data_IF_379114864152
#
_entry.id   IF_379114864152
#
_cell.length_a   1.000
_cell.length_b   1.000
_cell.length_c   1.000
_cell.angle_alpha   90.00
_cell.angle_beta   90.00
_cell.angle_gamma   90.00
#
_symmetry.space_group_name_H-M   'P 1'
#
loop_
_entity.id
_entity.type
_entity.pdbx_description
1 polymer ?
#
# COMPACT_ATOMS: atom_id res chain seq x y z
N UNK A 1 38.22 10.00 -1.15
CA UNK A 1 38.31 10.59 -1.93
C UNK A 1 36.46 10.65 -1.44
N UNK A 2 36.59 9.70 -0.38
CA UNK A 2 34.86 9.62 -0.21
C UNK A 2 35.08 10.26 1.46
N UNK A 3 35.73 10.89 2.26
CA UNK A 3 36.17 11.52 3.31
C UNK A 3 35.72 10.61 4.59
N UNK A 4 35.50 11.50 5.33
CA UNK A 4 35.02 11.10 7.11
C UNK A 4 33.85 10.49 7.13
N UNK A 5 33.07 10.48 6.26
CA UNK A 5 31.38 9.73 6.00
C UNK A 5 31.83 8.09 5.14
N UNK A 6 32.76 7.97 3.99
CA UNK A 6 33.04 6.49 4.17
C UNK A 6 34.13 5.85 5.13
N UNK A 7 34.67 6.40 6.17
CA UNK A 7 35.16 5.88 7.23
C UNK A 7 34.57 4.11 7.46
N UNK A 8 33.04 3.98 7.43
CA UNK A 8 32.69 2.84 7.56
C UNK A 8 32.55 1.90 6.43
N UNK A 9 33.00 2.30 5.48
CA UNK A 9 33.16 1.62 4.12
C UNK A 9 32.17 2.49 3.07
N UNK A 10 32.13 2.04 2.01
CA UNK A 10 31.86 2.71 0.52
C UNK A 10 30.72 1.98 -0.09
N UNK A 11 29.53 1.61 -0.73
CA UNK A 11 28.84 0.99 -1.69
C UNK A 11 28.81 1.78 -2.95
N UNK A 12 29.63 1.54 -3.94
CA UNK A 12 29.55 2.08 -5.38
C UNK A 12 28.96 1.55 -6.32
N UNK A 13 27.70 1.86 -6.68
CA UNK A 13 26.81 1.45 -7.58
C UNK A 13 27.02 1.87 -8.54
N UNK A 14 27.26 1.51 -9.73
CA UNK A 14 27.95 1.60 -11.10
C UNK A 14 26.55 1.39 -12.07
N UNK A 15 25.87 2.35 -12.51
CA UNK A 15 24.85 1.90 -13.69
C UNK A 15 24.98 1.37 -15.21
N UNK A 16 24.13 0.73 -15.77
CA UNK A 16 24.71 0.35 -17.24
C UNK A 16 24.85 1.61 -17.91
N UNK A 17 25.85 1.29 -18.89
CA UNK A 17 26.15 2.48 -19.56
C UNK A 17 26.20 1.49 -21.35
N UNK A 18 25.92 2.73 -22.05
CA UNK A 18 25.87 1.63 -23.77
C UNK A 18 27.35 1.71 -24.05
N UNK A 19 27.40 0.92 -25.10
CA UNK A 19 29.08 0.26 -25.83
C UNK A 19 28.42 0.19 -26.97
N UNK A 20 29.78 0.85 -27.86
CA UNK A 20 29.58 0.68 -29.33
C UNK A 20 29.25 -0.61 -30.23
N UNK A 21 28.16 -0.18 -30.92
CA UNK A 21 27.96 -1.19 -31.67
C UNK A 21 26.27 -0.87 -32.22
N UNK A 22 25.27 -1.54 -32.81
CA UNK A 22 24.45 -2.01 -33.34
C UNK A 22 23.32 -1.74 -32.04
N UNK A 23 22.29 -0.86 -32.15
CA UNK A 23 21.18 -0.65 -31.05
C UNK A 23 20.27 -2.40 -30.76
N UNK A 24 20.30 -2.39 -29.65
CA UNK A 24 19.94 -3.43 -28.75
C UNK A 24 18.74 -2.92 -27.90
N UNK A 25 17.50 -3.71 -28.56
CA UNK A 25 16.37 -3.44 -27.59
C UNK A 25 16.37 -4.28 -26.98
N UNK A 26 15.61 -4.39 -25.41
CA UNK A 26 15.35 -5.45 -24.68
C UNK A 26 13.97 -5.40 -24.14
N UNK A 27 12.99 -5.83 -24.08
CA UNK A 27 11.77 -5.99 -23.40
C UNK A 27 11.32 -7.12 -22.34
N UNK A 28 11.16 -6.81 -21.34
CA UNK A 28 10.89 -7.67 -20.40
C UNK A 28 9.16 -7.56 -19.67
N UNK A 29 8.59 -8.58 -19.33
CA UNK A 29 7.34 -8.43 -19.30
C UNK A 29 7.07 -9.39 -18.02
N UNK A 30 7.13 -9.08 -16.56
CA UNK A 30 7.27 -9.54 -14.88
C UNK A 30 4.99 -9.56 -14.77
N UNK A 31 4.75 -10.53 -14.88
CA UNK A 31 3.83 -10.58 -13.42
C UNK A 31 3.88 -11.99 -12.65
N UNK A 32 3.77 -10.73 -11.69
CA UNK A 32 3.91 -11.54 -10.00
C UNK A 32 2.73 -11.27 -9.22
N UNK A 33 2.01 -12.16 -8.30
CA UNK A 33 1.11 -11.74 -7.13
C UNK A 33 1.66 -12.17 -5.90
N UNK A 34 1.31 -10.63 -5.25
CA UNK A 34 1.72 -10.75 -3.50
C UNK A 34 0.63 -11.45 -2.51
N UNK A 35 1.08 -11.73 -1.79
CA UNK A 35 0.01 -12.28 -0.67
C UNK A 35 0.66 -11.73 0.87
N UNK A 36 0.20 -11.54 1.34
CA UNK A 36 0.50 -11.88 3.01
C UNK A 36 1.48 -12.66 3.39
N UNK A 37 2.18 -12.72 4.13
CA UNK A 37 3.09 -13.84 4.72
C UNK A 37 3.09 -14.48 5.90
N UNK A 38 1.73 -13.46 6.54
CA UNK A 38 1.33 -13.89 7.78
C UNK A 38 -0.15 -13.02 8.14
N UNK A 39 -0.74 -14.06 8.42
CA UNK A 39 -2.38 -13.81 8.97
C UNK A 39 -2.51 -13.71 9.61
N UNK A 40 -2.91 -12.78 10.46
CA UNK A 40 -2.97 -13.31 12.10
C UNK A 40 -4.15 -13.78 12.09
N UNK A 41 -4.40 -14.97 13.27
CA UNK A 41 -5.72 -15.39 13.55
C UNK A 41 -6.24 -14.90 14.78
N UNK A 42 -7.76 -14.60 14.20
CA UNK A 42 -8.72 -14.07 15.41
C UNK A 42 -9.34 -15.21 16.47
N UNK A 43 -9.88 -14.44 17.43
CA UNK A 43 -10.76 -15.16 18.18
C UNK A 43 -12.20 -15.10 17.53
N UNK A 44 -12.63 -16.31 17.92
CA UNK A 44 -14.60 -16.25 17.67
C UNK A 44 -15.05 -15.40 18.67
N UNK A 45 -15.81 -14.87 17.93
CA UNK A 45 -16.63 -13.95 19.00
C UNK A 45 -16.98 -14.40 20.36
N UNK A 46 -17.01 -15.85 20.43
CA UNK A 46 -17.72 -15.87 21.56
C UNK A 46 -16.21 -16.18 22.58
N UNK A 47 -15.08 -16.73 21.95
CA UNK A 47 -14.16 -16.63 22.53
C UNK A 47 -13.86 -15.58 23.39
N UNK A 48 -13.91 -14.73 22.02
CA UNK A 48 -13.53 -12.87 22.72
C UNK A 48 -14.50 -12.91 24.11
N UNK A 49 -15.64 -13.09 24.18
CA UNK A 49 -16.51 -12.47 25.34
C UNK A 49 -16.20 -13.83 26.75
N UNK A 50 -16.31 -14.83 26.45
CA UNK A 50 -14.96 -15.61 27.44
C UNK A 50 -13.31 -15.08 27.71
N UNK A 51 -12.78 -14.70 27.19
CA UNK A 51 -11.56 -14.15 27.04
C UNK A 51 -11.60 -12.82 27.81
N UNK A 52 -12.53 -12.25 27.29
CA UNK A 52 -12.89 -10.77 28.01
C UNK A 52 -13.09 -10.72 29.79
N UNK A 53 -14.81 -11.60 29.59
CA UNK A 53 -14.90 -11.65 31.07
C UNK A 53 -14.04 -12.84 31.89
N UNK A 54 -13.19 -13.44 31.42
CA UNK A 54 -11.84 -13.97 32.44
C UNK A 54 -11.17 -12.67 32.68
N UNK A 55 -10.73 -11.74 31.98
CA UNK A 55 -9.77 -11.05 32.43
C UNK A 55 -10.52 -9.56 33.14
N UNK A 56 -12.05 -9.29 33.08
CA UNK A 56 -12.04 -8.65 34.23
C UNK A 56 -12.76 -9.08 35.09
N UNK A 57 -12.61 -10.63 35.27
CA UNK A 57 -12.42 -11.33 37.08
C UNK A 57 -11.56 -10.75 37.61
N UNK A 58 -10.22 -11.21 36.77
CA UNK A 58 -8.81 -11.31 37.17
C UNK A 58 -8.26 -9.86 38.15
N UNK A 59 -9.50 -9.03 37.16
CA UNK A 59 -9.48 -7.71 37.86
C UNK A 59 -9.79 -6.91 38.83
N UNK A 60 -11.15 -8.14 39.27
CA UNK A 60 -11.40 -7.98 40.66
C UNK A 60 -12.87 -7.24 40.27
N UNK A 61 -13.05 -7.49 38.32
CA UNK A 61 -14.23 -6.38 37.89
C UNK A 61 -15.68 -7.40 37.81
N UNK A 62 -16.81 -7.25 37.50
CA UNK A 62 -17.70 -8.28 37.12
C UNK A 62 -17.59 -8.64 35.44
N UNK A 63 -17.94 -9.48 35.25
CA UNK A 63 -18.27 -10.29 34.14
C UNK A 63 -19.25 -9.53 32.88
N UNK A 64 -18.58 -8.89 31.87
CA UNK A 64 -19.26 -8.01 30.73
C UNK A 64 -20.28 -9.32 30.30
N UNK A 65 -19.98 -10.22 30.08
CA UNK A 65 -21.15 -11.14 28.96
C UNK A 65 -21.75 -11.90 29.73
N UNK A 66 -23.14 -11.87 29.93
CA UNK A 66 -23.49 -13.23 30.35
C UNK A 66 -23.53 -14.59 29.32
N UNK A 67 -23.46 -15.41 30.03
CA UNK A 67 -23.78 -16.99 29.42
C UNK A 67 -24.72 -17.31 28.38
N UNK A 68 -25.85 -16.57 28.53
CA UNK A 68 -26.78 -16.39 27.20
C UNK A 68 -26.56 -15.50 26.25
N UNK A 69 -25.62 -14.62 26.39
CA UNK A 69 -25.47 -13.84 25.28
C UNK A 69 -24.05 -14.76 24.58
N UNK A 70 -23.16 -14.82 25.20
CA UNK A 70 -22.22 -16.11 24.82
C UNK A 70 -22.68 -17.26 23.87
N UNK A 71 -23.66 -17.62 24.59
CA UNK A 71 -24.53 -18.98 23.84
C UNK A 71 -25.05 -18.60 22.38
N UNK A 72 -25.53 -17.14 22.84
CA UNK A 72 -26.05 -16.38 21.35
C UNK A 72 -25.19 -16.31 20.13
N UNK A 73 -23.60 -15.63 21.00
CA UNK A 73 -22.70 -15.59 19.62
C UNK A 73 -22.56 -17.50 19.38
N UNK A 74 -22.36 -17.82 19.81
CA UNK A 74 -22.50 -19.67 19.37
C UNK A 74 -23.71 -19.57 18.31
N UNK A 75 -24.67 -19.39 18.51
CA UNK A 75 -25.65 -19.20 18.08
C UNK A 75 -26.40 -18.40 17.39
N UNK A 76 -26.80 -17.60 16.62
CA UNK A 76 -27.25 -16.64 16.68
C UNK A 76 -29.04 -16.38 16.43
N UNK A 77 -29.02 -18.33 16.17
CA UNK A 77 -30.88 -18.30 15.94
C UNK A 77 -31.15 -19.00 17.40
N UNK A 78 -30.38 -19.18 18.32
CA UNK A 78 -30.61 -19.69 19.47
C UNK A 78 -31.95 -19.49 20.09
N UNK A 79 -33.45 -19.97 20.59
CA UNK A 79 -34.60 -19.95 21.14
C UNK A 79 -35.45 -18.87 20.24
N UNK A 80 -34.99 -19.08 18.55
CA UNK A 80 -35.95 -17.94 17.71
C UNK A 80 -36.77 -19.69 17.32
N UNK A 81 -38.31 -19.13 17.14
CA UNK A 81 -39.42 -19.66 16.87
C UNK A 81 -39.39 -19.65 15.18
N UNK A 82 -38.91 -21.15 14.49
CA UNK A 82 -39.36 -20.83 12.97
C UNK A 82 -40.95 -20.56 12.47
N UNK A 83 -41.95 -20.75 13.44
CA UNK A 83 -43.17 -20.24 13.14
C UNK A 83 -43.75 -19.50 13.17
N UNK A 84 -42.90 -18.47 14.04
CA UNK A 84 -43.16 -16.98 14.08
C UNK A 84 -43.35 -16.11 12.87
N UNK A 85 -44.44 -15.10 12.68
CA UNK A 85 -44.30 -14.43 11.43
C UNK A 85 -43.15 -13.50 11.35
N UNK A 86 -42.64 -13.38 11.90
CA UNK A 86 -41.61 -12.10 12.11
C UNK A 86 -39.72 -13.08 12.07
N UNK A 87 -40.10 -14.24 11.60
CA UNK A 87 -39.15 -14.95 11.98
C UNK A 87 -37.28 -14.39 11.44
N UNK A 88 -37.83 -14.28 9.80
CA UNK A 88 -36.92 -14.12 9.24
C UNK A 88 -36.14 -12.42 9.63
N UNK A 89 -36.83 -11.44 10.00
CA UNK A 89 -36.73 -10.04 10.28
C UNK A 89 -35.59 -10.45 11.55
N UNK A 90 -36.04 -11.13 12.76
CA UNK A 90 -35.60 -11.08 13.68
C UNK A 90 -34.26 -12.43 13.51
N UNK A 91 -34.51 -13.23 12.73
CA UNK A 91 -32.80 -14.05 12.21
C UNK A 91 -31.81 -13.14 12.10
N UNK A 92 -32.17 -11.93 10.71
CA UNK A 92 -31.45 -11.45 10.23
C UNK A 92 -30.92 -10.58 11.35
N UNK A 93 -31.59 -9.80 12.26
CA UNK A 93 -31.26 -8.94 13.23
C UNK A 93 -30.28 -9.86 13.94
N UNK A 94 -30.26 -10.95 14.59
CA UNK A 94 -29.84 -11.98 15.47
C UNK A 94 -28.08 -12.03 14.66
N UNK A 95 -28.51 -13.20 13.69
CA UNK A 95 -27.21 -12.85 12.85
C UNK A 95 -26.45 -11.41 12.90
N UNK A 96 -26.99 -10.32 12.55
CA UNK A 96 -26.39 -9.16 12.56
C UNK A 96 -25.71 -8.56 13.76
N UNK A 97 -26.25 -8.73 14.88
CA UNK A 97 -26.15 -8.60 16.46
C UNK A 97 -25.35 -9.54 16.62
N UNK A 98 -25.23 -10.58 16.68
CA UNK A 98 -24.63 -11.45 17.51
C UNK A 98 -22.92 -11.86 15.98
N UNK A 99 -22.53 -11.51 15.59
CA UNK A 99 -21.58 -11.74 14.42
C UNK A 99 -20.36 -12.79 15.10
N UNK A 100 -20.46 -13.40 14.13
CA UNK A 100 -18.43 -13.66 14.22
C UNK A 100 -17.55 -13.21 12.92
N UNK A 101 -16.86 -12.16 13.10
CA UNK A 101 -16.57 -11.46 11.66
C UNK A 101 -15.04 -11.61 12.16
N UNK A 102 -14.42 -12.35 11.05
CA UNK A 102 -13.44 -12.58 10.66
C UNK A 102 -12.29 -11.42 9.92
N UNK A 103 -12.39 -10.45 10.21
CA UNK A 103 -12.07 -8.95 9.57
C UNK A 103 -10.34 -8.98 8.11
N UNK A 104 -9.70 -9.76 8.40
CA UNK A 104 -8.78 -9.87 8.22
C UNK A 104 -8.86 -10.61 6.49
N UNK A 105 -9.93 -12.19 6.93
CA UNK A 105 -10.33 -12.68 5.61
C UNK A 105 -11.03 -12.36 5.00
N UNK A 106 -12.09 -11.12 5.35
CA UNK A 106 -13.30 -9.99 4.75
C UNK A 106 -12.65 -9.26 3.90
N UNK A 107 -11.76 -8.20 4.80
CA UNK A 107 -11.28 -7.33 3.66
C UNK A 107 -9.75 -7.56 3.44
N UNK A 108 -9.18 -8.54 2.95
CA UNK A 108 -8.05 -8.41 2.96
C UNK A 108 -7.94 -9.88 1.61
N UNK A 109 -7.55 -9.27 0.58
CA UNK A 109 -7.50 -10.11 -0.67
C UNK A 109 -6.02 -11.22 -0.87
N UNK A 110 -6.36 -11.93 -0.51
CA UNK A 110 -5.22 -13.35 -0.59
C UNK A 110 -3.82 -13.15 -1.21
N UNK A 111 -4.55 -12.78 -2.89
CA UNK A 111 -3.08 -12.72 -3.97
C UNK A 111 -3.97 -11.17 -4.52
N UNK A 112 -2.58 -10.42 -4.55
CA UNK A 112 -3.14 -9.13 -5.83
C UNK A 112 -1.68 -9.37 -6.95
N UNK A 113 -2.49 -8.63 -8.00
CA UNK A 113 -1.49 -8.82 -8.76
C UNK A 113 -0.24 -7.82 -8.55
N UNK A 114 1.02 -8.05 -9.28
CA UNK A 114 2.02 -6.75 -9.54
C UNK A 114 2.35 -7.54 -11.17
N UNK A 115 2.26 -6.09 -11.91
CA UNK A 115 2.68 -5.65 -13.16
C UNK A 115 3.48 -5.19 -13.37
N UNK A 116 4.88 -5.78 -14.19
CA UNK A 116 6.07 -4.94 -14.35
C UNK A 116 6.66 -5.07 -15.48
N UNK A 117 6.39 -4.01 -16.63
CA UNK A 117 7.51 -3.73 -17.77
C UNK A 117 8.14 -2.77 -17.75
N UNK A 118 9.46 -3.32 -18.36
CA UNK A 118 11.24 -2.66 -18.63
C UNK A 118 11.37 -2.69 -20.03
N UNK A 119 11.53 -1.74 -20.44
CA UNK A 119 12.23 -1.65 -21.96
C UNK A 119 13.89 -0.77 -22.44
N UNK A 120 14.50 -1.75 -22.23
CA UNK A 120 15.81 -1.37 -22.00
C UNK A 120 16.30 -1.24 -24.19
N UNK A 121 16.91 0.14 -24.31
CA UNK A 121 17.94 0.43 -25.09
C UNK A 121 19.10 0.73 -25.65
N UNK A 122 19.74 -0.06 -25.69
CA UNK A 122 21.64 0.38 -25.96
C UNK A 122 22.34 0.38 -26.81
N UNK A 123 23.22 1.02 -27.04
CA UNK A 123 24.03 1.11 -28.18
C UNK A 123 25.12 1.86 -28.17
N UNK A 124 25.40 2.25 -29.49
CA UNK A 124 26.83 3.21 -29.49
C UNK A 124 27.61 3.12 -30.87
N UNK A 125 28.00 4.40 -31.10
CA UNK A 125 28.76 4.75 -32.24
C UNK A 125 30.04 5.56 -32.09
N UNK A 126 31.16 5.77 -32.70
CA UNK A 126 32.47 6.32 -32.24
C UNK A 126 31.84 7.85 -31.37
N UNK A 127 31.03 8.55 -31.45
CA UNK A 127 30.63 9.97 -30.78
C UNK A 127 29.58 9.94 -29.66
N UNK A 128 28.81 8.22 -30.04
CA UNK A 128 27.77 8.80 -28.62
C UNK A 128 27.46 7.38 -27.84
N UNK A 129 27.85 6.86 -26.58
CA UNK A 129 26.99 5.43 -26.49
C UNK A 129 26.21 6.01 -25.31
N UNK A 130 24.82 5.03 -25.68
CA UNK A 130 23.98 5.50 -24.80
C UNK A 130 22.83 3.91 -24.52
N UNK A 131 22.29 4.30 -22.89
CA UNK A 131 21.39 3.23 -22.28
C UNK A 131 20.27 4.04 -21.89
N UNK A 132 19.54 3.74 -22.71
CA UNK A 132 17.93 4.20 -22.15
C UNK A 132 17.10 3.57 -21.82
N UNK A 133 16.33 3.74 -20.77
CA UNK A 133 15.32 2.54 -19.68
C UNK A 133 14.33 3.15 -19.37
N UNK A 134 12.93 2.39 -19.98
CA UNK A 134 11.58 3.25 -19.68
C UNK A 134 11.09 1.97 -18.66
N UNK A 135 10.33 1.83 -17.77
CA UNK A 135 10.02 0.84 -16.55
C UNK A 135 8.88 1.37 -16.01
N UNK A 136 7.84 0.51 -16.26
CA UNK A 136 6.49 0.47 -15.47
C UNK A 136 6.23 -0.29 -14.33
N UNK A 137 5.76 0.12 -13.71
CA UNK A 137 4.99 -0.98 -12.43
C UNK A 137 4.09 -0.18 -11.82
N UNK A 138 2.68 -1.39 -11.91
CA UNK A 138 1.75 -1.45 -11.19
C UNK A 138 1.53 -2.48 -10.47
N UNK A 139 0.89 -2.06 -9.11
CA UNK A 139 1.13 -3.28 -7.59
C UNK A 139 -0.47 -2.34 -7.21
N UNK A 140 -1.35 -3.64 -7.50
CA UNK A 140 -2.37 -3.82 -7.09
C UNK A 140 -2.96 -3.71 -5.73
N UNK A 141 -4.27 -3.49 -5.39
CA UNK A 141 -4.18 -3.51 -3.79
C UNK A 141 -4.90 -4.29 -3.15
N UNK A 142 -4.50 -5.31 -2.07
CA UNK A 142 -4.98 -6.06 -1.71
C UNK A 142 -6.19 -5.94 -0.22
N UNK A 143 -6.79 -4.66 -0.77
CA UNK A 143 -7.93 -4.72 0.09
C UNK A 143 -9.91 -5.13 -0.78
N UNK A 144 -10.46 -5.91 -0.51
CA UNK A 144 -11.69 -6.23 -0.93
C UNK A 144 -12.72 -4.78 -0.13
N UNK A 145 -12.58 -3.97 -1.23
CA UNK A 145 -13.59 -2.44 -1.46
C UNK A 145 -14.79 -2.94 -2.06
N UNK A 146 -15.54 -2.19 -1.64
CA UNK A 146 -17.02 -2.07 -2.40
C UNK A 146 -16.72 -1.09 -3.67
N UNK A 147 -17.74 -1.69 -4.85
CA UNK A 147 -17.62 -1.18 -6.32
C UNK A 147 -17.34 0.46 -6.05
N UNK A 148 -15.89 0.55 -7.29
CA UNK A 148 -15.78 1.88 -7.20
C UNK A 148 -17.20 3.00 -7.79
N UNK A 149 -17.97 2.17 -8.72
CA UNK A 149 -19.20 2.93 -9.45
C UNK A 149 -19.72 3.41 -8.68
N UNK A 150 -20.40 2.12 -7.71
CA UNK A 150 -21.04 2.65 -6.64
C UNK A 150 -21.01 4.11 -5.32
N UNK A 151 -19.45 3.81 -5.19
CA UNK A 151 -19.03 4.64 -4.22
C UNK A 151 -19.02 6.01 -5.32
N UNK A 152 -18.38 6.09 -6.54
CA UNK A 152 -17.99 7.35 -7.38
C UNK A 152 -16.85 7.48 -6.71
N UNK A 153 -15.71 6.66 -6.25
CA UNK A 153 -14.33 7.10 -6.17
C UNK A 153 -13.64 5.50 -5.86
N UNK A 154 -12.23 5.22 -6.03
CA UNK A 154 -11.64 4.13 -5.58
C UNK A 154 -10.86 4.16 -4.26
N UNK A 155 -11.53 3.70 -3.49
CA UNK A 155 -10.92 3.43 -2.00
C UNK A 155 -9.71 2.56 -2.01
N UNK A 156 -9.67 1.77 -3.04
CA UNK A 156 -8.56 0.52 -2.97
C UNK A 156 -6.94 0.81 -2.69
N UNK A 157 -6.32 0.54 -1.97
CA UNK A 157 -4.88 0.78 -2.16
C UNK A 157 -4.05 0.36 -3.12
N UNK A 158 -3.86 1.05 -3.90
CA UNK A 158 -2.83 0.44 -5.73
C UNK A 158 -1.69 1.92 -5.27
N UNK A 159 -0.86 1.25 -6.40
CA UNK A 159 0.65 1.84 -7.02
C UNK A 159 0.74 1.95 -8.19
N UNK A 160 0.79 3.09 -9.20
CA UNK A 160 1.29 3.37 -10.35
C UNK A 160 2.70 3.88 -10.42
N UNK A 161 3.90 3.59 -10.71
CA UNK A 161 5.06 4.09 -11.00
C UNK A 161 6.02 3.57 -12.47
N UNK A 162 5.95 5.25 -12.95
CA UNK A 162 6.74 5.52 -14.19
C UNK A 162 8.16 5.50 -14.21
N UNK A 163 9.12 4.99 -14.36
CA UNK A 163 10.47 5.41 -14.32
C UNK A 163 11.21 5.08 -15.55
N UNK A 164 12.34 6.18 -15.89
CA UNK A 164 13.05 7.02 -16.75
C UNK A 164 14.46 6.94 -16.50
N UNK A 165 15.53 6.47 -17.41
CA UNK A 165 16.87 6.15 -17.17
C UNK A 165 17.63 6.57 -18.49
N UNK A 166 18.35 7.47 -18.13
CA UNK A 166 18.95 7.58 -19.79
C UNK A 166 20.52 7.91 -18.96
N UNK A 167 21.56 6.99 -19.31
CA UNK A 167 22.98 7.48 -19.64
C UNK A 167 23.51 7.74 -20.78
N UNK A 168 24.45 8.84 -21.24
CA UNK A 168 24.92 9.33 -22.90
C UNK A 168 26.27 9.41 -22.21
N UNK A 169 27.17 9.24 -22.85
CA UNK A 169 28.37 9.50 -22.55
C UNK A 169 29.03 9.83 -24.71
N UNK A 170 29.62 11.13 -24.44
CA UNK A 170 29.70 11.85 -26.21
C UNK A 170 30.99 12.06 -25.79
N UNK A 171 31.90 11.09 -26.72
CA UNK A 171 33.19 11.70 -27.40
C UNK A 171 33.23 12.88 -28.37
N UNK A 172 33.57 13.92 -27.36
CA UNK A 172 33.53 15.01 -28.63
C UNK A 172 35.04 15.17 -28.70
N UNK A 173 35.64 14.39 -28.50
CA UNK A 173 37.24 14.26 -28.79
C UNK A 173 37.82 12.91 -28.59
N UNK A 174 38.98 12.87 -28.92
CA UNK A 174 39.54 11.37 -28.27
C UNK A 174 39.85 11.44 -26.96
N UNK A 175 40.03 12.89 -26.36
CA UNK A 175 40.79 13.25 -25.50
C UNK A 175 39.73 13.42 -24.38
N UNK A 176 38.51 14.25 -25.12
CA UNK A 176 37.19 14.69 -24.27
C UNK A 176 35.88 14.31 -24.22
N UNK A 177 35.47 13.49 -22.71
CA UNK A 177 34.44 12.79 -22.87
C UNK A 177 33.56 13.68 -22.36
N UNK A 178 31.96 13.58 -22.63
CA UNK A 178 30.97 14.22 -21.53
C UNK A 178 29.85 13.19 -21.00
N UNK A 179 29.69 13.26 -19.92
CA UNK A 179 28.59 12.04 -19.83
C UNK A 179 27.59 12.89 -18.96
N UNK A 180 26.12 12.15 -19.40
CA UNK A 180 25.05 12.61 -19.00
C UNK A 180 24.38 11.75 -18.65
N UNK A 181 23.87 11.75 -17.52
CA UNK A 181 23.03 10.82 -16.52
C UNK A 181 21.68 11.38 -15.80
N UNK A 182 20.59 10.89 -16.02
CA UNK A 182 19.38 11.51 -15.53
C UNK A 182 19.25 10.05 -15.35
N UNK A 183 17.86 10.09 -14.43
CA UNK A 183 16.97 9.11 -13.65
C UNK A 183 16.05 9.95 -12.18
N UNK A 184 14.90 9.78 -13.18
CA UNK A 184 13.45 10.10 -12.97
C UNK A 184 12.39 9.05 -12.92
N UNK A 185 11.18 9.68 -11.39
CA UNK A 185 10.11 8.69 -11.62
C UNK A 185 8.77 9.45 -11.35
N UNK A 186 7.80 9.25 -11.45
CA UNK A 186 6.48 9.86 -11.82
C UNK A 186 5.79 8.27 -10.61
N UNK A 187 5.10 8.81 -9.51
CA UNK A 187 4.53 7.35 -9.25
C UNK A 187 3.06 7.99 -8.48
N UNK A 188 2.01 7.56 -8.68
CA UNK A 188 0.83 7.73 -8.00
C UNK A 188 0.29 6.82 -7.39
N UNK A 189 0.04 6.66 -5.71
CA UNK A 189 0.03 5.91 -5.10
C UNK A 189 -1.47 6.12 -4.54
N UNK A 190 -2.69 5.15 -4.55
CA UNK A 190 -3.62 5.57 -3.78
C UNK A 190 -4.15 4.86 -2.72
N UNK A 191 -4.99 5.22 -1.64
CA UNK A 191 -5.36 4.25 -0.47
C UNK A 191 -6.52 5.47 -0.22
N UNK A 192 -7.25 4.63 1.19
CA UNK A 192 -8.69 4.99 1.48
C UNK A 192 -7.79 6.29 2.30
N UNK A 193 -9.20 7.29 2.67
CA UNK A 193 -8.60 8.26 3.39
C UNK A 193 -8.60 7.69 5.05
N UNK A 194 -7.72 7.74 5.50
CA UNK A 194 -7.83 7.70 7.24
C UNK A 194 -7.46 9.03 7.94
N UNK A 195 -8.91 9.59 7.58
CA UNK A 195 -9.14 10.26 8.68
C UNK A 195 -9.06 10.40 9.93
N UNK A 196 -8.02 11.32 11.00
CA UNK A 196 -8.00 11.48 12.27
C UNK A 196 -7.37 12.72 12.59
N UNK A 197 -7.28 13.10 13.72
CA UNK A 197 -7.17 14.40 14.26
C UNK A 197 -5.55 14.38 14.32
N UNK A 198 -4.84 13.74 13.82
CA UNK A 198 -3.22 13.03 13.79
C UNK A 198 -2.64 13.48 11.89
N UNK A 199 -3.41 13.80 10.68
CA UNK A 199 -3.34 13.89 9.38
C UNK A 199 -2.84 12.16 9.50
N UNK A 200 -3.37 10.98 9.10
CA UNK A 200 -3.55 10.16 8.73
C UNK A 200 -2.41 9.70 7.63
N UNK A 201 -1.10 8.71 8.20
CA UNK A 201 -0.62 8.13 7.58
C UNK A 201 -0.55 6.42 7.50
N UNK A 202 -0.10 5.92 6.64
CA UNK A 202 -0.72 4.28 6.12
C UNK A 202 -0.73 3.69 7.05
N UNK A 203 0.38 3.85 8.25
CA UNK A 203 0.04 2.88 9.73
C UNK A 203 -0.57 3.09 10.33
N UNK A 204 -1.26 4.45 10.71
CA UNK A 204 -2.65 4.35 11.03
C UNK A 204 -3.87 3.66 10.30
N UNK A 205 -3.91 3.52 9.45
CA UNK A 205 -4.95 2.40 8.79
C UNK A 205 -4.97 1.38 9.36
N UNK A 206 -4.10 1.06 9.07
CA UNK A 206 -3.62 -0.80 9.67
C UNK A 206 -3.66 -0.60 11.27
N UNK A 207 -3.13 0.76 11.87
CA UNK A 207 -3.67 0.18 13.56
C UNK A 207 -4.88 0.81 13.49
N UNK A 208 -5.89 0.93 12.73
CA UNK A 208 -7.49 1.39 12.89
C UNK A 208 -8.04 0.36 12.55
N UNK A 209 -7.25 -0.49 11.77
CA UNK A 209 -8.28 -1.93 11.47
C UNK A 209 -7.60 -2.49 12.35
N UNK A 210 -6.93 -3.01 12.56
CA UNK A 210 -6.70 -3.91 13.83
C UNK A 210 -7.42 -3.66 15.10
N UNK A 211 -7.45 -2.20 15.35
CA UNK A 211 -8.14 -1.74 16.60
C UNK A 211 -10.11 -1.52 16.67
N UNK A 212 -10.55 -1.91 15.47
CA UNK A 212 -11.90 -1.41 14.91
C UNK A 212 -12.11 -3.09 14.35
N UNK A 213 -11.47 -3.35 14.14
CA UNK A 213 -11.44 -5.21 13.73
C UNK A 213 -12.10 -6.26 14.74
N UNK A 214 -12.45 -6.16 15.65
CA UNK A 214 -13.06 -6.80 16.62
C UNK A 214 -14.37 -7.93 16.27
N UNK A 215 -14.00 -9.43 16.33
CA UNK A 215 -15.00 -10.56 15.60
C UNK A 215 -16.35 -9.70 16.07
N UNK A 216 -16.41 -9.67 17.44
CA UNK A 216 -18.08 -9.42 17.96
C UNK A 216 -18.56 -7.71 17.05
N UNK A 217 -18.01 -7.27 16.19
CA UNK A 217 -18.03 -5.91 15.85
C UNK A 217 -19.07 -5.99 14.48
N UNK A 218 -20.21 -6.03 14.29
CA UNK A 218 -20.99 -5.78 12.67
C UNK A 218 -19.65 -4.98 11.90
N UNK A 219 -19.94 -5.23 10.55
CA UNK A 219 -19.23 -4.77 9.52
C UNK A 219 -20.05 -3.92 8.42
N UNK A 220 -21.14 -3.94 8.18
CA UNK A 220 -21.90 -3.58 7.21
C UNK A 220 -22.75 -2.71 8.18
N UNK A 221 -24.22 -1.96 6.86
CA UNK A 221 -24.99 -1.60 6.92
C UNK A 221 -25.81 -2.88 8.25
N UNK A 222 -26.72 -2.56 8.93
CA UNK A 222 -27.77 -3.60 9.33
C UNK A 222 -29.14 -4.06 8.42
N UNK A 223 -29.77 -4.59 8.87
CA UNK A 223 -31.17 -5.28 7.97
C UNK A 223 -31.57 -4.44 7.56
N UNK A 224 -32.26 -4.16 6.28
CA UNK A 224 -33.22 -3.17 5.54
C UNK A 224 -34.58 -3.23 6.34
N UNK A 225 -34.78 -4.55 6.95
CA UNK A 225 -35.84 -4.67 7.51
C UNK A 225 -36.14 -4.27 8.57
N UNK A 226 -35.15 -4.38 9.31
CA UNK A 226 -35.29 -3.59 11.12
C UNK A 226 -34.31 -2.61 11.20
N UNK A 227 -34.83 -1.50 11.71
CA UNK A 227 -34.25 -0.46 12.17
C UNK A 227 -32.88 -0.92 13.68
N UNK A 228 -31.94 0.17 13.29
CA UNK A 228 -30.47 -0.22 14.52
C UNK A 228 -31.42 -0.96 15.83
N UNK A 229 -29.97 -1.43 16.25
CA UNK A 229 -30.72 -2.40 17.47
C UNK A 229 -31.22 -1.99 18.84
N UNK A 230 -30.70 -0.06 18.98
CA UNK A 230 -31.57 0.86 19.67
C UNK A 230 -32.78 1.57 19.07
N UNK A 231 -33.40 0.90 17.75
CA UNK A 231 -34.24 2.13 17.06
C UNK A 231 -33.93 3.33 17.21
N UNK A 232 -32.85 3.86 16.99
CA UNK A 232 -32.80 4.83 17.33
C UNK A 232 -32.46 5.92 15.54
N UNK A 233 -32.21 4.45 14.96
CA UNK A 233 -31.42 4.64 13.41
C UNK A 233 -31.78 4.34 12.71
N UNK A 234 -32.27 4.97 11.40
CA UNK A 234 -33.11 4.22 9.75
C UNK A 234 -32.44 3.04 9.97
N UNK A 235 -33.63 1.79 9.10
CA UNK A 235 -33.06 0.93 8.44
C UNK A 235 -31.83 0.69 7.81
N UNK A 236 -30.96 0.09 7.47
CA UNK A 236 -29.60 -0.08 6.41
C UNK A 236 -28.66 0.80 7.06
N UNK A 237 -28.98 0.99 8.12
CA UNK A 237 -27.48 2.26 9.04
C UNK A 237 -26.40 2.07 9.34
N UNK A 238 -25.26 2.12 9.54
CA UNK A 238 -24.34 1.64 9.74
C UNK A 238 -24.33 2.14 11.38
N UNK A 239 -24.04 1.38 12.38
CA UNK A 239 -24.03 0.77 13.69
C UNK A 239 -22.52 1.17 14.05
N UNK A 240 -22.03 2.34 15.16
CA UNK A 240 -20.98 2.16 15.59
C UNK A 240 -20.96 2.22 17.24
N UNK A 241 -20.39 1.00 17.39
CA UNK A 241 -20.26 1.01 18.81
C UNK A 241 -19.57 2.25 20.07
N UNK A 242 -20.04 2.43 21.10
CA UNK A 242 -19.31 3.29 21.77
C UNK A 242 -18.21 3.92 22.44
N UNK A 243 -17.18 2.66 21.78
CA UNK A 243 -15.80 2.93 22.46
C UNK A 243 -15.04 2.76 21.07
N UNK A 244 -15.97 2.60 19.99
CA UNK A 244 -15.22 2.42 18.63
C UNK A 244 -15.65 3.53 17.71
N UNK A 245 -14.62 4.47 17.31
CA UNK A 245 -15.16 5.56 16.38
C UNK A 245 -16.16 5.46 15.26
N UNK A 246 -15.21 3.92 14.74
CA UNK A 246 -15.56 3.64 13.11
C UNK A 246 -15.44 2.13 12.95
N UNK A 247 -16.15 1.56 11.91
CA UNK A 247 -16.15 0.10 11.50
C UNK A 247 -15.07 0.00 10.68
N UNK A 248 -14.50 -1.46 10.60
CA UNK A 248 -13.57 -1.47 9.44
C UNK A 248 -13.56 -1.14 7.85
N UNK A 249 -15.30 -1.76 7.95
CA UNK A 249 -16.40 -1.18 6.23
C UNK A 249 -15.88 0.32 6.27
N UNK A 250 -16.67 1.24 7.22
CA UNK A 250 -16.54 2.27 7.02
C UNK A 250 -14.87 2.95 6.83
N UNK A 251 -14.04 2.79 7.35
CA UNK A 251 -12.76 2.97 7.37
C UNK A 251 -12.07 2.69 6.09
N UNK A 252 -12.20 1.64 5.51
CA UNK A 252 -12.29 1.00 3.79
C UNK A 252 -13.15 1.73 2.91
N UNK A 253 -14.14 1.98 3.10
CA UNK A 253 -15.45 2.48 1.93
C UNK A 253 -15.89 3.61 2.85
N UNK A 254 -16.35 4.30 3.33
CA UNK A 254 -16.57 5.32 3.27
C UNK A 254 -16.49 6.65 3.69
N UNK A 255 -14.96 6.56 3.91
CA UNK A 255 -14.37 7.81 4.52
C UNK A 255 -13.54 8.67 2.94
N UNK A 256 -13.98 8.14 1.96
CA UNK A 256 -13.25 8.59 0.98
C UNK A 256 -11.78 8.04 0.53
N UNK A 257 -10.84 8.82 -0.67
CA UNK A 257 -9.32 8.51 -1.01
C UNK A 257 -8.21 9.46 -0.59
N UNK A 258 -7.51 9.05 -0.25
CA UNK A 258 -5.88 9.71 -0.42
C UNK A 258 -5.43 9.97 -1.63
N UNK A 259 -4.48 10.55 -2.45
CA UNK A 259 -3.51 10.04 -3.27
C UNK A 259 -2.25 10.89 -3.03
N UNK A 260 -1.43 10.20 -2.59
CA UNK A 260 0.17 10.66 -2.83
C UNK A 260 0.79 10.54 -4.48
N UNK A 261 1.49 11.75 -5.06
CA UNK A 261 2.15 11.73 -6.18
C UNK A 261 3.88 12.00 -5.92
N UNK A 262 4.29 11.34 -6.46
CA UNK A 262 5.28 11.49 -6.15
C UNK A 262 6.49 11.62 -7.21
N UNK A 263 7.11 12.91 -7.19
CA UNK A 263 8.49 12.54 -8.17
C UNK A 263 9.48 12.87 -8.33
N UNK A 264 10.67 12.57 -8.69
CA UNK A 264 11.51 13.14 -9.03
C UNK A 264 12.92 13.18 -9.94
N UNK A 265 13.24 13.68 -9.91
CA UNK A 265 14.40 13.88 -10.73
C UNK A 265 16.36 13.65 -10.19
N UNK A 266 16.80 13.06 -10.58
CA UNK A 266 18.15 13.13 -10.70
C UNK A 266 18.96 13.40 -11.86
N UNK A 267 20.00 14.38 -11.59
CA UNK A 267 20.75 14.55 -13.26
C UNK A 267 22.29 15.00 -12.69
N UNK A 268 23.20 14.30 -13.41
CA UNK A 268 24.63 14.18 -13.24
C UNK A 268 24.83 14.67 -14.57
N UNK A 269 25.93 16.07 -14.62
CA UNK A 269 27.02 15.98 -15.87
C UNK A 269 27.97 16.26 -15.73
N UNK A 270 28.94 15.00 -16.00
CA UNK A 270 30.40 15.19 -16.07
C UNK A 270 31.09 15.13 -17.34
N UNK A 271 32.22 16.27 -17.04
CA UNK A 271 33.32 16.24 -18.17
C UNK A 271 34.37 15.80 -17.88
N UNK A 272 35.18 14.99 -18.28
CA UNK A 272 36.09 13.97 -18.41
C UNK A 272 37.45 14.43 -19.22
N UNK A 273 38.16 15.21 -19.51
CA UNK A 273 39.08 15.85 -20.01
C UNK A 273 40.84 14.66 -19.46
N UNK A 274 41.26 14.12 -20.66
CA UNK A 274 42.36 13.19 -20.37
C UNK A 274 43.22 14.17 -21.34
N UNK A 275 44.27 14.36 -19.63
CA UNK A 275 45.66 15.15 -20.64
C UNK A 275 46.65 14.66 -20.56
N UNK A 276 46.79 13.52 -20.58
CA UNK A 276 48.11 12.33 -20.83
C UNK A 276 48.76 13.09 -22.03
N UNK A 277 47.92 13.67 -23.24
CA UNK A 277 49.24 13.93 -24.75
C UNK A 277 49.58 14.92 -24.24
N UNK A 278 49.07 15.70 -23.50
CA UNK A 278 48.99 17.10 -23.66
C UNK A 278 50.03 17.83 -22.73
N UNK A 279 49.75 17.06 -21.65
CA UNK A 279 50.73 17.85 -20.70
C UNK A 279 51.74 16.75 -19.87
N UNK A 280 50.28 15.18 -19.22
CA UNK A 280 51.90 14.15 -18.48
C UNK A 280 50.91 13.29 -18.77
N UNK A 281 51.51 12.53 -18.62
CA UNK A 281 51.06 10.60 -19.06
C UNK A 281 50.06 10.30 -16.92
N UNK A 282 48.87 9.93 -17.59
CA UNK A 282 48.05 9.95 -16.65
C UNK A 282 47.42 11.15 -16.47
N UNK A 283 47.47 12.35 -16.34
CA UNK A 283 46.48 13.51 -15.91
C UNK A 283 45.19 13.61 -16.67
N UNK A 284 44.23 13.52 -15.70
CA UNK A 284 43.22 13.87 -16.21
C UNK A 284 42.70 14.91 -15.49
N UNK A 285 41.82 15.59 -15.44
CA UNK A 285 41.25 16.54 -14.91
C UNK A 285 38.84 15.97 -15.32
N UNK A 286 38.55 15.82 -13.90
CA UNK A 286 36.85 15.60 -14.29
C UNK A 286 36.28 16.69 -13.54
N UNK A 287 35.26 17.53 -13.87
CA UNK A 287 34.79 18.52 -13.66
C UNK A 287 33.14 17.58 -13.47
N UNK A 288 32.08 17.83 -12.54
CA UNK A 288 31.03 17.59 -12.36
C UNK A 288 29.70 18.21 -11.56
N UNK A 289 28.54 18.03 -12.20
CA UNK A 289 27.45 19.23 -11.90
C UNK A 289 26.54 18.34 -11.61
N UNK A 290 25.74 18.12 -10.61
CA UNK A 290 24.95 17.26 -10.15
C UNK A 290 22.88 18.56 -9.88
N UNK A 291 21.83 17.94 -10.23
CA UNK A 291 20.65 18.52 -10.08
C UNK A 291 20.20 17.22 -9.22
N UNK A 292 19.39 17.63 -8.24
CA UNK A 292 18.44 16.60 -8.01
C UNK A 292 17.24 17.40 -7.40
N UNK A 293 15.82 17.24 -7.47
CA UNK A 293 15.19 17.29 -7.34
C UNK A 293 13.74 16.16 -6.76
N UNK A 294 13.56 16.69 -6.00
CA UNK A 294 11.76 15.82 -5.19
C UNK A 294 11.17 16.16 -5.13
N UNK A 295 9.73 16.08 -5.73
CA UNK A 295 8.27 16.87 -4.98
C UNK A 295 7.21 15.55 -4.95
N UNK A 296 6.54 15.96 -3.30
CA UNK A 296 5.57 15.03 -3.14
C UNK A 296 4.95 16.21 -2.77
N UNK A 297 3.41 15.84 -3.88
CA UNK A 297 2.10 15.97 -3.69
C UNK A 297 0.74 15.85 -2.81
N UNK A 298 0.15 16.03 -2.11
CA UNK A 298 -1.02 15.61 -1.76
C UNK A 298 -2.31 15.87 -2.73
#
# INVERSE_FOLDING_TARGET
LYGVQGANGVILIQTRRGQKGKPQLSITFDQSWTSFTMEPSVLHSWEYCEFRNEALLNDGKNAQYSQEVIDKYKNPLLGLDPADPDYEAKAAMRQYTYCDNDFYRMYLKKNTPQTRVNANLSGGTDYVNYFLNIGYIHQGGNLNTEDPDYLGYDPQCYMNRLSLRSNLDFHITKNLTASLNLASYAEDVNMPCVGGMYGGSESWMINDLIYQSQTITPISAGPTTVSSIDNSAPAGSIISYNYLDRTAFEIINRRGFHTKKRKNLNSQFTLNWDLSELVTKGLSITGLAAYDTYNNGI
#
